data_IF_770224202501
#
_entry.id   IF_770224202501
#
_cell.length_a   1.000
_cell.length_b   1.000
_cell.length_c   1.000
_cell.angle_alpha   90.00
_cell.angle_beta   90.00
_cell.angle_gamma   90.00
#
_symmetry.space_group_name_H-M   'P 1'
#
loop_
_entity.id
_entity.type
_entity.pdbx_description
1 polymer ?
#
# COMPACT_ATOMS: atom_id res chain seq x y z
N UNK A 1 17.99 5.09 -15.36
CA UNK A 1 18.75 4.52 -13.93
C UNK A 1 17.94 3.12 -14.87
N UNK A 2 17.82 2.10 -14.78
CA UNK A 2 17.20 0.75 -15.80
C UNK A 2 16.27 -0.35 -14.47
N UNK A 3 15.41 -0.84 -14.76
CA UNK A 3 15.36 -1.43 -13.89
C UNK A 3 15.94 -3.03 -13.20
N UNK A 4 16.95 -3.60 -14.15
CA UNK A 4 17.85 -4.26 -14.35
C UNK A 4 18.91 -3.67 -14.04
N UNK A 5 19.39 -2.56 -13.52
CA UNK A 5 20.18 -1.99 -12.85
C UNK A 5 19.42 -1.64 -10.81
N UNK A 6 18.52 -1.63 -10.85
CA UNK A 6 17.71 -1.85 -9.34
C UNK A 6 17.90 -3.44 -9.07
N UNK A 7 17.41 -4.44 -10.07
CA UNK A 7 17.57 -5.44 -9.83
C UNK A 7 18.72 -6.52 -9.51
N UNK A 8 20.17 -5.76 -9.76
CA UNK A 8 21.76 -6.54 -9.33
C UNK A 8 21.67 -6.93 -8.32
N UNK A 9 21.78 -6.73 -7.21
CA UNK A 9 22.07 -7.02 -5.91
C UNK A 9 20.99 -7.98 -6.03
N UNK A 10 19.67 -8.62 -6.59
CA UNK A 10 19.00 -10.23 -6.40
C UNK A 10 19.64 -10.97 -6.84
N UNK A 11 20.42 -11.31 -7.67
CA UNK A 11 20.98 -12.05 -8.46
C UNK A 11 22.58 -13.14 -7.54
N UNK A 12 23.18 -12.10 -7.28
CA UNK A 12 24.45 -12.38 -6.32
C UNK A 12 24.34 -13.18 -4.81
N UNK A 13 23.05 -12.51 -4.19
CA UNK A 13 22.95 -12.91 -3.14
C UNK A 13 22.20 -14.18 -2.73
N UNK A 14 21.54 -14.80 -3.51
CA UNK A 14 20.71 -16.30 -3.42
C UNK A 14 21.61 -17.53 -3.92
N UNK A 15 22.89 -17.45 -2.52
CA UNK A 15 23.24 -18.43 -2.84
C UNK A 15 23.63 -19.16 -1.49
N UNK A 16 22.87 -19.15 -0.61
CA UNK A 16 23.02 -20.09 0.50
C UNK A 16 21.65 -20.33 1.26
N UNK A 17 20.83 -21.48 0.56
CA UNK A 17 20.02 -21.98 1.35
C UNK A 17 18.60 -21.14 1.35
N UNK A 18 17.91 -22.02 -0.18
CA UNK A 18 16.40 -21.02 -0.44
C UNK A 18 15.70 -20.33 1.10
N UNK A 19 15.56 -19.02 0.66
CA UNK A 19 14.74 -18.42 1.74
C UNK A 19 13.33 -18.98 1.85
N UNK A 20 13.05 -19.53 3.64
CA UNK A 20 11.46 -19.95 3.73
C UNK A 20 10.29 -19.28 3.44
N UNK A 21 10.67 -17.62 3.95
CA UNK A 21 9.45 -17.00 3.50
C UNK A 21 9.93 -15.43 3.05
N UNK A 22 9.26 -14.69 2.12
CA UNK A 22 9.94 -13.53 1.56
C UNK A 22 8.43 -12.69 1.64
N UNK A 23 8.48 -11.57 2.32
CA UNK A 23 7.60 -10.50 1.85
C UNK A 23 7.52 -9.06 0.88
N UNK A 24 7.08 -8.79 0.18
CA UNK A 24 7.30 -7.49 -0.64
C UNK A 24 6.42 -6.95 -0.07
N UNK A 25 7.06 -5.29 0.60
CA UNK A 25 6.31 -4.30 0.81
C UNK A 25 6.13 -3.21 -0.46
N UNK A 26 4.85 -3.10 -0.38
CA UNK A 26 4.61 -2.08 -1.87
C UNK A 26 3.58 -0.98 -1.15
N UNK A 27 3.40 0.19 -2.05
CA UNK A 27 2.80 1.07 -1.56
C UNK A 27 2.95 2.49 -1.18
N UNK A 28 2.61 3.65 -0.57
CA UNK A 28 2.98 4.57 -0.27
C UNK A 28 3.06 5.07 1.01
N UNK A 29 2.74 3.84 2.27
CA UNK A 29 3.76 3.99 3.31
C UNK A 29 4.90 4.00 4.02
N UNK A 30 5.90 4.95 3.42
CA UNK A 30 7.13 4.46 3.34
C UNK A 30 8.12 4.42 5.08
N UNK A 31 7.31 5.02 6.61
CA UNK A 31 7.40 4.52 7.43
C UNK A 31 7.57 3.69 8.13
N UNK A 32 5.84 3.12 7.91
CA UNK A 32 5.49 1.91 7.79
C UNK A 32 6.04 0.55 7.07
N UNK A 33 6.93 0.65 5.85
CA UNK A 33 7.53 -0.05 5.80
C UNK A 33 8.70 -0.45 6.06
N UNK A 34 9.55 0.57 6.54
CA UNK A 34 10.72 0.41 7.33
C UNK A 34 10.57 -0.36 8.74
N UNK A 35 9.66 0.20 9.45
CA UNK A 35 8.95 -0.21 10.78
C UNK A 35 8.71 -1.57 10.99
N UNK A 36 7.50 -1.89 9.83
CA UNK A 36 7.39 -3.68 9.77
C UNK A 36 8.56 -4.40 9.14
N UNK A 37 9.33 -3.93 8.36
CA UNK A 37 10.29 -4.67 8.04
C UNK A 37 11.51 -5.09 9.20
N UNK A 38 11.44 -4.16 10.12
CA UNK A 38 12.41 -4.44 11.40
C UNK A 38 11.30 -5.09 12.05
N UNK A 39 10.40 -4.75 12.09
CA UNK A 39 9.10 -6.12 13.13
C UNK A 39 9.78 -7.77 12.25
N UNK A 40 9.90 -7.72 11.52
CA UNK A 40 9.38 -9.12 10.39
C UNK A 40 10.99 -9.73 10.77
N UNK A 41 11.97 -9.20 10.69
CA UNK A 41 13.24 -9.17 10.51
C UNK A 41 14.07 -9.67 11.97
N UNK A 42 13.48 -8.60 13.43
CA UNK A 42 14.16 -8.74 14.38
C UNK A 42 15.09 -7.80 14.56
N UNK A 43 15.66 -6.92 12.85
CA UNK A 43 16.65 -6.34 13.55
C UNK A 43 16.31 -4.61 12.63
N UNK A 44 17.01 -3.84 13.16
CA UNK A 44 16.66 -2.49 12.68
C UNK A 44 16.81 -2.63 11.15
N UNK A 45 16.01 -1.87 10.32
CA UNK A 45 15.57 -1.27 9.12
C UNK A 45 15.80 0.05 8.12
N UNK A 46 16.91 0.46 8.20
CA UNK A 46 16.78 2.21 7.61
C UNK A 46 16.64 2.10 6.71
N UNK A 47 15.25 2.89 6.00
CA UNK A 47 15.04 3.27 4.36
C UNK A 47 15.44 4.72 3.93
N UNK A 48 16.99 4.92 3.60
CA UNK A 48 17.59 5.80 2.97
C UNK A 48 16.44 7.25 2.46
N UNK A 49 16.52 7.99 3.01
CA UNK A 49 16.15 9.27 2.75
C UNK A 49 16.37 9.57 1.19
N UNK A 50 15.24 9.11 0.31
CA UNK A 50 15.63 9.49 -1.06
C UNK A 50 15.20 8.46 -1.95
N UNK A 51 15.72 6.92 -1.27
CA UNK A 51 15.25 6.02 -1.93
C UNK A 51 13.70 5.57 -2.00
N UNK A 52 13.05 6.11 -1.53
CA UNK A 52 11.61 5.83 -1.89
C UNK A 52 10.99 6.03 -3.05
N UNK A 53 11.29 6.57 -4.13
CA UNK A 53 10.61 6.70 -5.38
C UNK A 53 11.09 5.47 -6.38
N UNK A 54 12.24 4.84 -6.22
CA UNK A 54 12.67 3.60 -7.69
C UNK A 54 13.17 2.58 -7.00
N UNK A 55 14.06 2.36 -5.37
CA UNK A 55 14.65 1.84 -4.85
C UNK A 55 14.10 0.80 -3.99
N UNK A 56 14.78 -0.40 -4.47
CA UNK A 56 14.06 -1.97 -3.71
C UNK A 56 15.16 -1.95 -2.49
N UNK A 57 14.93 -2.21 -1.37
CA UNK A 57 16.10 -2.84 -0.20
C UNK A 57 15.55 -3.93 -0.20
N UNK A 58 16.62 -5.07 -0.11
CA UNK A 58 16.48 -6.52 0.52
C UNK A 58 17.00 -6.40 1.99
N UNK A 59 16.57 -7.00 2.78
CA UNK A 59 16.93 -7.55 3.88
C UNK A 59 16.53 -8.26 4.59
N UNK A 60 17.73 -9.32 5.10
CA UNK A 60 17.21 -10.63 5.46
C UNK A 60 17.57 -10.99 7.28
N UNK A 61 17.11 -11.92 7.79
CA UNK A 61 17.09 -12.39 9.04
C UNK A 61 18.58 -12.77 9.50
N UNK A 62 19.61 -12.98 9.92
CA UNK A 62 21.12 -13.39 10.20
C UNK A 62 20.76 -14.54 11.19
N UNK A 63 19.37 -15.13 12.29
CA UNK A 63 19.61 -15.75 13.17
C UNK A 63 19.78 -16.89 12.51
N UNK A 64 20.84 -17.73 13.04
CA UNK A 64 21.06 -19.31 12.94
C UNK A 64 20.56 -20.05 13.76
N UNK A 65 19.18 -20.10 14.47
CA UNK A 65 18.97 -20.78 15.37
C UNK A 65 18.37 -21.81 14.29
N UNK A 66 18.15 -23.11 15.25
CA UNK A 66 17.75 -24.17 14.40
C UNK A 66 16.23 -24.16 14.15
N UNK A 67 15.26 -22.87 15.02
CA UNK A 67 13.84 -23.14 14.55
C UNK A 67 13.50 -21.75 14.56
N UNK A 68 14.22 -20.75 13.75
CA UNK A 68 13.81 -19.35 13.01
C UNK A 68 13.50 -19.52 11.49
N UNK A 69 12.47 -19.75 11.11
CA UNK A 69 12.68 -19.44 9.48
C UNK A 69 13.13 -18.01 9.16
N UNK A 70 13.60 -18.24 8.18
CA UNK A 70 14.81 -17.16 7.52
C UNK A 70 14.09 -16.52 6.74
N UNK A 71 13.56 -15.43 7.10
CA UNK A 71 12.85 -14.17 6.32
C UNK A 71 13.42 -13.05 5.57
N UNK A 72 12.79 -12.79 4.70
CA UNK A 72 13.39 -11.94 3.62
C UNK A 72 12.34 -10.76 3.41
N UNK A 73 13.21 -9.34 3.14
CA UNK A 73 11.83 -8.29 2.79
C UNK A 73 12.61 -7.38 1.67
N UNK A 74 11.68 -7.77 0.59
CA UNK A 74 12.05 -6.22 -0.29
C UNK A 74 10.75 -4.96 0.03
N UNK A 75 11.42 -4.38 -0.02
CA UNK A 75 11.26 -3.08 0.82
C UNK A 75 11.16 -2.42 -1.17
N UNK A 76 10.15 -1.66 -1.92
CA UNK A 76 9.91 -1.29 -3.11
C UNK A 76 9.47 0.22 -3.01
N UNK A 77 9.88 1.26 -3.77
CA UNK A 77 9.48 2.86 -3.55
C UNK A 77 7.60 2.78 -3.86
N UNK A 78 7.35 3.83 -3.77
CA UNK A 78 5.87 4.44 -3.67
C UNK A 78 5.71 5.20 -5.09
N UNK A 79 6.40 5.09 -6.17
CA UNK A 79 6.37 5.82 -7.36
C UNK A 79 4.99 4.99 -8.11
N UNK A 80 4.32 6.03 -9.06
CA UNK A 80 3.50 5.48 -9.71
C UNK A 80 4.38 5.08 -11.21
N UNK A 81 5.17 4.71 -10.78
CA UNK A 81 6.32 4.34 -12.24
C UNK A 81 6.47 2.78 -12.31
N UNK A 82 6.71 2.25 -10.72
CA UNK A 82 7.18 0.98 -9.83
C UNK A 82 6.00 0.32 -9.88
N UNK A 83 4.42 1.06 -10.30
CA UNK A 83 3.17 0.29 -10.19
C UNK A 83 2.82 -0.17 -11.59
N UNK A 84 3.23 0.59 -12.63
CA UNK A 84 3.01 0.45 -14.17
C UNK A 84 4.25 -0.79 -14.43
N UNK A 85 5.38 -1.47 -13.74
CA UNK A 85 6.37 -1.68 -13.77
C UNK A 85 6.68 -3.28 -13.21
N UNK A 86 5.42 -3.38 -12.26
CA UNK A 86 5.34 -4.80 -11.10
C UNK A 86 5.54 -5.80 -11.69
N UNK A 87 4.74 -5.96 -12.97
CA UNK A 87 4.63 -7.24 -13.61
C UNK A 87 6.37 -7.64 -14.37
N UNK A 88 6.98 -6.65 -14.20
CA UNK A 88 8.35 -6.88 -15.14
C UNK A 88 9.24 -7.40 -13.88
N UNK A 89 8.99 -7.22 -12.83
CA UNK A 89 9.90 -8.05 -11.65
C UNK A 89 9.63 -9.47 -11.77
N UNK A 90 10.70 -9.92 -11.35
CA UNK A 90 10.50 -11.73 -10.94
C UNK A 90 11.18 -11.96 -9.89
N UNK A 91 10.74 -12.42 -8.60
CA UNK A 91 11.09 -13.39 -7.70
C UNK A 91 11.65 -14.19 -7.85
N UNK A 92 12.84 -14.91 -7.56
CA UNK A 92 13.24 -15.99 -7.57
C UNK A 92 12.97 -16.76 -6.21
N UNK A 93 11.66 -16.98 -6.01
CA UNK A 93 11.15 -17.44 -4.53
C UNK A 93 9.87 -18.50 -5.11
N UNK A 94 9.70 -19.78 -4.15
CA UNK A 94 8.67 -20.42 -4.25
C UNK A 94 7.70 -19.61 -4.33
N UNK A 95 6.26 -19.95 -5.04
CA UNK A 95 5.02 -18.66 -5.21
C UNK A 95 4.82 -19.03 -3.52
N UNK A 96 4.52 -20.21 -2.67
CA UNK A 96 3.80 -20.32 -1.42
C UNK A 96 4.41 -20.02 -0.30
N UNK A 97 5.90 -19.40 -0.60
CA UNK A 97 6.16 -18.57 0.29
C UNK A 97 6.98 -16.90 -0.04
N UNK A 98 6.41 -16.52 -1.29
CA UNK A 98 5.83 -15.18 -1.42
C UNK A 98 4.88 -14.68 -0.65
N UNK A 99 5.01 -13.40 0.04
CA UNK A 99 3.65 -13.04 0.64
C UNK A 99 3.56 -11.24 0.47
N UNK A 100 3.01 -10.81 -0.06
CA UNK A 100 2.89 -9.44 -0.48
C UNK A 100 2.05 -8.94 0.48
N UNK A 101 2.69 -7.58 0.76
CA UNK A 101 2.12 -6.63 1.26
C UNK A 101 2.31 -5.04 0.96
N UNK A 102 0.74 -4.69 0.98
CA UNK A 102 0.73 -3.63 0.28
C UNK A 102 0.38 -2.42 1.65
N UNK A 103 1.19 -1.18 1.63
CA UNK A 103 1.00 -0.24 2.58
C UNK A 103 0.56 0.65 2.08
N UNK A 104 -0.79 1.14 2.40
CA UNK A 104 -1.79 2.43 1.47
C UNK A 104 -1.69 3.84 2.73
N UNK A 105 -1.26 4.57 2.59
CA UNK A 105 -1.93 5.82 3.47
C UNK A 105 -3.44 5.96 3.18
N UNK A 106 -3.51 6.25 4.40
CA UNK A 106 -5.47 6.43 4.94
C UNK A 106 -5.30 7.91 5.41
N UNK A 107 -4.38 8.97 4.74
CA UNK A 107 -4.09 10.51 4.82
C UNK A 107 -5.29 10.84 4.41
N UNK A 108 -6.21 10.55 3.24
CA UNK A 108 -6.59 11.24 2.21
C UNK A 108 -7.81 9.80 1.88
N UNK A 109 -9.15 10.50 2.29
CA UNK A 109 -10.47 9.17 1.81
C UNK A 109 -10.60 8.90 0.47
N UNK A 110 -10.23 9.79 0.00
CA UNK A 110 -10.05 10.39 -1.86
C UNK A 110 -9.05 8.88 -2.05
N UNK A 111 -7.96 9.51 -2.00
CA UNK A 111 -6.65 8.75 -2.59
C UNK A 111 -6.89 7.04 -1.68
N UNK A 112 -6.67 7.08 -0.71
CA UNK A 112 -6.78 5.79 -0.03
C UNK A 112 -7.36 4.88 -1.07
N UNK A 113 -8.63 4.87 -1.32
CA UNK A 113 -9.12 3.89 -2.04
C UNK A 113 -8.65 3.66 -3.68
N UNK A 114 -8.51 5.16 -3.96
CA UNK A 114 -7.66 5.33 -6.02
C UNK A 114 -6.24 4.45 -5.70
N UNK A 115 -5.18 4.79 -4.52
CA UNK A 115 -4.39 3.85 -4.57
C UNK A 115 -4.57 2.25 -3.80
N UNK A 116 -5.30 1.90 -3.24
CA UNK A 116 -5.96 0.41 -3.36
C UNK A 116 -6.05 0.21 -4.54
N UNK A 117 -7.29 0.31 -5.24
CA UNK A 117 -7.34 0.03 -6.09
C UNK A 117 -6.50 0.07 -7.20
N UNK A 118 -4.80 1.22 -7.37
CA UNK A 118 -4.48 0.69 -8.46
C UNK A 118 -3.39 0.15 -8.33
N UNK A 119 -2.91 -0.21 -7.19
CA UNK A 119 -2.22 -1.28 -6.75
C UNK A 119 -2.92 -2.38 -6.80
N UNK A 120 -3.73 -2.88 -6.27
CA UNK A 120 -4.53 -4.28 -7.00
C UNK A 120 -4.27 -4.70 -8.04
N UNK A 121 -4.84 -3.39 -9.24
CA UNK A 121 -4.85 -3.93 -10.75
C UNK A 121 -3.38 -3.94 -10.90
N UNK A 122 -2.45 -3.15 -10.36
CA UNK A 122 -0.46 -4.04 -10.53
C UNK A 122 -0.24 -5.01 -9.93
N UNK A 123 -0.60 -5.21 -8.86
CA UNK A 123 -0.72 -6.67 -8.37
C UNK A 123 -1.31 -8.04 -9.40
N UNK A 124 -2.70 -7.96 -9.52
CA UNK A 124 -3.37 -8.68 -10.74
C UNK A 124 -2.35 -8.95 -11.89
N UNK A 125 -1.67 -7.67 -12.35
CA UNK A 125 -0.82 -7.94 -13.90
C UNK A 125 0.09 -8.58 -13.29
N UNK A 126 0.99 -8.48 -12.34
CA UNK A 126 2.30 -9.22 -11.77
C UNK A 126 1.86 -10.33 -11.35
N UNK A 127 0.27 -11.34 -10.83
CA UNK A 127 0.39 -12.50 -10.64
C UNK A 127 0.39 -13.20 -12.41
N UNK A 128 -0.47 -12.63 -13.13
CA UNK A 128 0.26 -13.43 -14.42
C UNK A 128 1.13 -14.21 -14.77
N UNK A 129 1.95 -13.27 -13.80
CA UNK A 129 3.60 -13.77 -14.16
C UNK A 129 4.49 -14.73 -13.39
N UNK A 130 4.20 -14.35 -11.58
CA UNK A 130 4.73 -14.40 -10.88
C UNK A 130 3.47 -14.99 -9.68
N UNK A 131 2.89 -15.91 -9.39
CA UNK A 131 2.49 -16.72 -7.90
C UNK A 131 2.73 -16.81 -6.76
N UNK A 132 1.92 -15.78 -5.53
CA UNK A 132 2.43 -15.83 -4.42
C UNK A 132 0.79 -16.32 -3.76
N UNK A 133 1.50 -16.40 -2.05
CA UNK A 133 0.57 -17.14 -0.93
C UNK A 133 -0.13 -16.35 -0.49
N UNK A 134 0.04 -15.14 0.03
CA UNK A 134 -1.05 -13.89 -0.07
C UNK A 134 -0.85 -13.02 -0.21
N UNK A 135 -1.78 -12.10 0.38
CA UNK A 135 -1.95 -10.32 -0.08
C UNK A 135 -2.62 -9.84 1.28
N UNK A 136 -1.36 -8.85 1.85
CA UNK A 136 -2.07 -8.05 2.89
C UNK A 136 -2.21 -6.40 3.28
N UNK A 137 -3.45 -6.11 2.69
CA UNK A 137 -3.73 -4.56 2.82
C UNK A 137 -3.53 -3.96 4.09
N UNK A 138 -2.78 -2.54 4.30
CA UNK A 138 -2.16 -2.28 5.56
C UNK A 138 -2.81 -0.27 5.51
N UNK A 139 -3.79 -0.31 5.88
CA UNK A 139 -4.42 1.17 5.73
C UNK A 139 -3.60 2.16 6.67
N UNK A 140 -1.95 2.78 6.55
CA UNK A 140 -1.39 3.56 7.34
C UNK A 140 -2.15 4.76 8.16
N UNK A 141 -1.46 5.25 8.66
CA UNK A 141 -1.91 6.56 9.31
C UNK A 141 -4.03 6.18 9.47
N UNK A 142 -4.39 5.13 10.13
CA UNK A 142 -5.64 5.29 10.10
C UNK A 142 -6.44 6.14 10.94
N UNK A 143 -5.52 7.15 11.93
CA UNK A 143 -5.99 8.21 13.11
C UNK A 143 -6.63 9.47 11.70
N UNK A 144 -6.26 9.80 10.98
CA UNK A 144 -6.07 10.28 9.46
C UNK A 144 -7.81 10.46 9.44
N UNK A 145 -7.92 9.48 8.94
CA UNK A 145 -9.56 8.95 8.48
C UNK A 145 -10.81 9.48 9.76
N UNK A 146 -10.74 9.21 10.77
CA UNK A 146 -11.05 9.23 11.86
C UNK A 146 -11.81 10.83 11.88
N UNK A 147 -11.06 11.67 11.80
CA UNK A 147 -10.97 13.29 11.32
C UNK A 147 -11.90 13.65 10.26
N UNK A 148 -11.93 12.91 9.31
CA UNK A 148 -12.88 13.36 8.56
C UNK A 148 -14.55 12.91 8.83
N UNK A 149 -15.10 13.21 7.75
CA UNK A 149 -16.38 12.85 7.54
C UNK A 149 -16.77 11.32 7.75
N UNK A 150 -17.23 10.88 8.88
CA UNK A 150 -17.86 9.78 8.88
C UNK A 150 -18.89 9.22 7.59
N UNK A 151 -19.40 9.82 6.95
CA UNK A 151 -20.13 8.83 5.96
C UNK A 151 -19.01 8.63 4.45
N UNK A 152 -18.09 9.75 4.47
CA UNK A 152 -16.74 9.18 3.23
C UNK A 152 -15.96 8.37 4.12
N UNK A 153 -15.84 8.79 5.06
CA UNK A 153 -15.37 7.56 5.83
C UNK A 153 -15.00 6.03 6.20
N UNK A 154 -16.70 5.89 6.23
CA UNK A 154 -17.46 4.52 5.79
C UNK A 154 -17.25 4.04 4.57
N UNK A 155 -17.90 5.06 3.66
CA UNK A 155 -17.76 4.63 2.09
C UNK A 155 -16.52 4.05 1.48
N UNK A 156 -15.44 5.05 2.03
CA UNK A 156 -14.38 4.66 1.67
C UNK A 156 -13.05 3.06 1.94
N UNK A 157 -13.82 3.07 3.60
CA UNK A 157 -13.68 1.20 4.19
C UNK A 157 -14.25 0.95 3.34
N UNK A 158 -15.50 0.69 3.06
CA UNK A 158 -16.00 0.02 2.17
C UNK A 158 -16.06 -0.08 1.10
N UNK A 159 -15.34 0.11 0.36
CA UNK A 159 -14.58 0.12 -1.19
C UNK A 159 -13.44 -0.57 -1.10
N UNK A 160 -12.55 -0.38 0.18
CA UNK A 160 -11.20 -0.91 0.41
C UNK A 160 -11.81 -2.29 0.57
N UNK A 161 -12.61 -2.74 1.47
CA UNK A 161 -13.22 -4.53 1.74
C UNK A 161 -13.61 -4.60 0.57
N UNK A 162 -14.63 -4.06 -0.68
CA UNK A 162 -15.24 -4.48 -1.23
C UNK A 162 -13.85 -4.87 -2.74
N UNK A 163 -13.13 -3.88 -2.65
CA UNK A 163 -11.81 -4.20 -3.82
C UNK A 163 -10.62 -5.09 -3.43
N UNK A 164 -10.89 -5.51 -1.77
CA UNK A 164 -10.34 -6.67 -1.34
C UNK A 164 -10.91 -8.11 -1.50
N UNK A 165 -12.18 -8.18 -1.60
CA UNK A 165 -13.56 -9.34 -2.24
C UNK A 165 -12.57 -9.75 -3.34
N UNK A 166 -12.98 -8.10 -4.46
CA UNK A 166 -12.72 -8.84 -5.82
C UNK A 166 -11.35 -9.29 -6.08
N UNK A 167 -10.49 -8.56 -5.56
CA UNK A 167 -9.14 -8.86 -5.64
C UNK A 167 -9.08 -10.34 -5.61
N UNK A 168 -9.42 -10.57 -4.08
CA UNK A 168 -9.36 -12.35 -3.74
C UNK A 168 -9.84 -13.71 -4.80
N UNK A 169 -10.90 -13.26 -5.40
CA UNK A 169 -11.26 -14.05 -6.39
C UNK A 169 -10.50 -14.37 -7.43
N UNK A 170 -9.96 -13.25 -8.31
CA UNK A 170 -9.08 -12.77 -8.98
C UNK A 170 -7.92 -13.41 -9.25
N UNK A 171 -7.18 -12.90 -8.01
CA UNK A 171 -6.21 -13.78 -7.77
C UNK A 171 -5.75 -14.89 -7.30
N UNK A 172 -6.75 -15.79 -6.31
CA UNK A 172 -6.55 -17.03 -5.91
C UNK A 172 -7.97 -17.87 -6.23
N UNK A 173 -7.80 -18.00 -7.66
CA UNK A 173 -9.23 -18.92 -8.23
C UNK A 173 -9.03 -20.17 -6.98
N UNK A 174 -9.97 -21.07 -6.76
CA UNK A 174 -10.17 -21.99 -6.48
C UNK A 174 -9.75 -23.38 -7.98
N UNK A 175 -8.16 -23.74 -7.69
CA UNK A 175 -7.87 -24.64 -8.50
C UNK A 175 -8.93 -25.96 -9.08
N UNK A 176 -9.97 -26.31 -7.66
CA UNK A 176 -10.49 -27.79 -7.84
C UNK A 176 -12.08 -27.62 -6.85
N UNK A 177 -12.41 -26.26 -7.34
CA UNK A 177 -14.10 -26.92 -6.88
C UNK A 177 -14.20 -26.65 -5.55
N UNK A 178 -13.42 -26.61 -4.65
CA UNK A 178 -13.45 -26.08 -3.38
C UNK A 178 -13.24 -24.48 -2.86
N UNK A 179 -14.15 -24.55 -1.76
CA UNK A 179 -13.98 -22.76 -1.21
C UNK A 179 -12.94 -22.09 -2.08
N UNK A 180 -13.39 -20.67 -2.66
CA UNK A 180 -11.96 -20.03 -3.28
C UNK A 180 -10.77 -19.75 -1.92
N UNK A 181 -10.10 -19.74 -2.11
CA UNK A 181 -8.69 -19.71 -0.63
C UNK A 181 -8.78 -18.36 -0.06
N UNK A 182 -9.05 -18.06 0.71
CA UNK A 182 -9.60 -16.86 0.89
C UNK A 182 -8.05 -16.51 1.72
N UNK A 183 -7.31 -15.56 1.11
CA UNK A 183 -5.29 -14.84 1.06
C UNK A 183 -5.57 -13.66 1.48
N UNK A 184 -6.17 -13.08 1.44
CA UNK A 184 -6.23 -11.72 1.38
C UNK A 184 -6.89 -11.18 2.96
N UNK A 185 -6.04 -10.52 3.38
CA UNK A 185 -6.16 -9.91 4.72
C UNK A 185 -6.37 -8.49 5.03
N UNK A 186 -7.56 -7.77 5.50
CA UNK A 186 -7.09 -6.25 5.33
C UNK A 186 -7.07 -5.59 7.00
N UNK A 187 -6.33 -4.66 7.28
CA UNK A 187 -5.64 -4.00 8.71
C UNK A 187 -5.42 -2.72 8.58
N UNK A 188 -5.95 -2.29 9.70
CA UNK A 188 -5.63 -0.60 9.87
C UNK A 188 -4.56 -0.65 10.86
N UNK A 189 -3.67 0.64 10.66
CA UNK A 189 -2.56 0.89 11.83
C UNK A 189 -2.51 2.55 11.84
N UNK A 190 -2.90 2.89 13.48
CA UNK A 190 -3.17 4.36 13.41
C UNK A 190 -1.58 4.55 13.73
N UNK A 191 -0.57 3.71 13.97
CA UNK A 191 0.55 4.32 13.98
C UNK A 191 1.77 3.55 13.55
N UNK A 192 2.78 3.74 13.46
CA UNK A 192 4.03 2.63 13.41
C UNK A 192 4.64 1.74 14.34
N UNK A 193 3.56 1.64 15.81
CA UNK A 193 3.69 1.38 16.75
C UNK A 193 3.25 -0.24 16.16
N UNK A 194 1.48 -0.05 15.77
CA UNK A 194 0.91 -1.28 15.47
C UNK A 194 1.39 -2.47 14.59
N UNK A 195 2.48 -2.19 13.78
CA UNK A 195 3.39 -2.75 12.74
C UNK A 195 3.78 -4.44 13.70
N UNK A 196 4.45 -3.96 15.13
CA UNK A 196 4.63 -5.08 15.91
C UNK A 196 3.76 -5.89 15.71
N UNK A 197 2.66 -5.91 15.95
CA UNK A 197 0.79 -6.92 16.26
C UNK A 197 0.92 -7.60 14.72
N UNK A 198 1.24 -7.20 13.59
CA UNK A 198 0.96 -6.51 12.54
C UNK A 198 2.51 -7.85 11.87
N UNK A 199 2.81 -8.10 12.90
CA UNK A 199 4.32 -8.44 12.09
C UNK A 199 4.05 -9.92 12.46
N UNK A 200 3.70 -10.11 14.15
CA UNK A 200 3.70 -11.03 15.38
C UNK A 200 2.42 -11.91 13.97
N UNK A 201 1.38 -11.30 13.85
CA UNK A 201 -0.12 -12.24 13.23
C UNK A 201 1.02 -12.82 12.00
N UNK A 202 1.43 -12.02 11.11
CA UNK A 202 2.08 -12.71 10.03
C UNK A 202 2.72 -13.46 10.01
N UNK A 203 3.98 -13.62 10.68
CA UNK A 203 4.71 -14.75 11.27
C UNK A 203 3.98 -15.79 12.06
N UNK A 204 3.05 -15.84 12.81
CA UNK A 204 2.21 -16.78 13.24
C UNK A 204 1.46 -17.68 11.77
N UNK A 205 0.92 -17.05 10.75
CA UNK A 205 -0.11 -17.51 10.11
C UNK A 205 0.88 -18.60 9.31
N UNK A 206 2.44 -17.88 9.25
CA UNK A 206 3.78 -18.61 8.48
C UNK A 206 3.57 -19.59 9.11
N UNK A 207 3.59 -20.06 10.28
CA UNK A 207 3.96 -20.85 11.16
C UNK A 207 3.26 -21.80 11.54
N UNK A 208 1.72 -21.65 10.71
CA UNK A 208 0.80 -22.22 11.14
C UNK A 208 -0.15 -22.25 12.18
N UNK A 209 0.49 -21.10 13.28
CA UNK A 209 0.23 -21.02 14.74
C UNK A 209 -1.09 -20.26 14.84
N UNK A 210 -2.20 -20.41 15.01
CA UNK A 210 -3.42 -19.62 15.35
C UNK A 210 -3.36 -18.33 16.26
N UNK A 211 -2.19 -17.60 16.08
CA UNK A 211 -2.78 -16.43 16.82
C UNK A 211 -3.38 -15.26 15.43
N UNK A 212 -4.71 -15.40 15.48
CA UNK A 212 -5.79 -14.68 14.48
C UNK A 212 -5.99 -13.25 15.46
N UNK A 213 -5.69 -12.38 14.57
CA UNK A 213 -6.39 -10.77 15.05
C UNK A 213 -8.18 -11.18 15.29
N UNK A 214 -8.71 -10.47 16.49
CA UNK A 214 -10.06 -10.83 16.86
C UNK A 214 -10.66 -10.08 15.54
N UNK A 215 -11.46 -10.43 14.65
CA UNK A 215 -12.06 -9.94 13.80
C UNK A 215 -13.25 -8.99 14.35
N UNK A 216 -12.96 -7.25 13.86
CA UNK A 216 -13.25 -6.02 14.00
C UNK A 216 -13.16 -5.41 12.75
N UNK A 217 -14.33 -4.47 12.75
CA UNK A 217 -14.82 -3.70 11.81
C UNK A 217 -16.03 -2.52 12.63
N UNK A 218 -14.62 -1.21 12.92
CA UNK A 218 -15.06 -0.39 12.92
C UNK A 218 -15.11 1.33 12.37
N UNK A 219 -16.29 1.04 11.67
CA UNK A 219 -15.92 2.28 10.61
C UNK A 219 -15.70 3.63 10.94
N UNK A 220 -16.24 4.03 12.07
CA UNK A 220 -16.22 5.47 13.28
C UNK A 220 -14.95 5.36 13.52
N UNK A 221 -13.84 4.41 14.22
CA UNK A 221 -13.15 4.82 14.49
C UNK A 221 -11.91 4.26 13.56
N UNK A 222 -12.57 3.99 12.02
CA UNK A 222 -11.43 3.59 11.21
C UNK A 222 -10.53 2.55 11.43
N UNK A 223 -11.11 1.11 12.18
CA UNK A 223 -10.48 0.12 12.49
C UNK A 223 -11.40 -0.81 11.77
N UNK A 224 -10.01 -1.40 10.95
CA UNK A 224 -10.16 -2.65 10.10
C UNK A 224 -9.40 -3.78 10.92
N UNK A 225 -9.57 -4.73 11.01
CA UNK A 225 -9.12 -6.26 11.52
C UNK A 225 -9.78 -7.44 10.89
N UNK A 226 -9.27 -7.48 9.82
CA UNK A 226 -10.11 -8.55 8.80
C UNK A 226 -9.58 -9.56 8.50
N UNK A 227 -9.57 -10.80 9.13
CA UNK A 227 -8.72 -11.98 8.55
C UNK A 227 -8.97 -12.65 7.46
N UNK A 228 -8.69 -13.40 6.79
CA UNK A 228 -9.01 -14.20 5.67
C UNK A 228 -10.06 -14.58 6.04
N UNK A 229 -10.98 -15.02 4.92
CA UNK A 229 -12.05 -15.47 5.01
C UNK A 229 -13.46 -14.74 5.86
N UNK A 230 -13.22 -13.82 6.18
CA UNK A 230 -13.86 -13.72 6.99
C UNK A 230 -15.18 -12.21 6.74
N UNK A 231 -14.56 -11.45 6.02
CA UNK A 231 -15.51 -10.69 5.35
C UNK A 231 -16.28 -11.17 4.15
N UNK A 232 -17.46 -10.37 4.18
CA UNK A 232 -18.58 -10.76 2.16
C UNK A 232 -19.32 -9.50 1.65
N UNK A 233 -19.51 -9.63 0.87
CA UNK A 233 -19.91 -8.76 0.22
C UNK A 233 -21.45 -8.37 0.81
N UNK A 234 -22.26 -9.63 1.58
CA UNK A 234 -23.44 -9.03 2.20
C UNK A 234 -23.08 -8.28 3.73
N UNK A 235 -22.15 -8.45 4.02
CA UNK A 235 -21.93 -8.03 5.12
C UNK A 235 -21.05 -5.94 4.65
N UNK A 236 -20.77 -6.11 3.46
CA UNK A 236 -20.46 -4.78 3.24
C UNK A 236 -21.90 -3.76 2.66
N UNK A 237 -22.29 -4.37 2.35
CA UNK A 237 -23.86 -4.02 1.42
C UNK A 237 -24.98 -4.55 1.27
N UNK A 238 -24.82 -5.78 1.19
CA UNK A 238 -25.94 -6.73 1.41
C UNK A 238 -26.43 -7.43 -0.07
N UNK A 239 -25.17 -7.33 -0.90
CA UNK A 239 -25.23 -7.49 -2.56
C UNK A 239 -25.56 -9.09 -2.79
N UNK A 240 -25.45 -9.31 -4.15
CA UNK A 240 -25.70 -10.40 -4.58
C UNK A 240 -24.03 -11.38 -4.79
N UNK A 241 -23.31 -10.53 -5.55
CA UNK A 241 -21.69 -11.06 -5.10
C UNK A 241 -20.59 -10.09 -5.31
N UNK A 242 -19.40 -10.48 -5.09
CA UNK A 242 -18.58 -9.24 -4.71
C UNK A 242 -17.93 -8.36 -5.87
N UNK A 243 -18.31 -8.65 -6.97
CA UNK A 243 -18.55 -7.30 -8.30
C UNK A 243 -19.80 -6.18 -7.84
N UNK A 244 -20.84 -7.08 -7.65
CA UNK A 244 -21.82 -6.10 -7.57
C UNK A 244 -21.48 -5.06 -5.89
N UNK A 245 -21.24 -5.61 -4.85
CA UNK A 245 -20.62 -5.07 -3.77
C UNK A 245 -19.74 -3.88 -4.38
N UNK A 246 -18.64 -4.09 -5.27
CA UNK A 246 -17.63 -3.04 -5.40
C UNK A 246 -18.51 -1.77 -6.36
N UNK A 247 -19.49 -2.68 -6.92
CA UNK A 247 -20.04 -1.71 -8.31
C UNK A 247 -21.04 -0.33 -7.14
N UNK A 248 -21.27 -0.84 -6.42
CA UNK A 248 -22.59 -0.44 -5.67
C UNK A 248 -21.47 0.81 -4.72
N UNK A 249 -20.46 0.17 -3.98
CA UNK A 249 -19.59 0.82 -2.98
C UNK A 249 -18.68 2.37 -4.32
N UNK A 250 -18.58 1.93 -5.39
CA UNK A 250 -17.50 2.30 -5.97
C UNK A 250 -18.42 4.30 -6.89
N UNK A 251 -19.61 3.28 -7.17
CA UNK A 251 -20.84 4.48 -7.69
C UNK A 251 -21.04 5.63 -6.22
N UNK A 252 -20.97 5.16 -4.77
CA UNK A 252 -21.72 6.07 -4.02
C UNK A 252 -20.08 6.43 -3.61
N UNK A 253 -19.02 5.91 -3.91
CA UNK A 253 -17.40 6.64 -3.63
C UNK A 253 -17.61 7.79 -4.45
N UNK A 254 -18.05 7.87 -6.24
CA UNK A 254 -17.88 8.85 -7.31
C UNK A 254 -18.55 9.72 -6.28
N UNK A 255 -20.36 9.42 -5.65
CA UNK A 255 -21.22 10.53 -5.47
C UNK A 255 -20.96 11.06 -4.59
N UNK A 256 -20.46 10.83 -3.69
CA UNK A 256 -20.11 11.09 -2.05
C UNK A 256 -18.90 11.70 -1.85
N UNK A 257 -17.77 11.69 -2.34
CA UNK A 257 -16.10 11.77 -2.19
C UNK A 257 -15.56 12.37 -3.46
N UNK A 258 -15.44 11.39 -4.08
CA UNK A 258 -14.95 12.35 -5.40
C UNK A 258 -15.99 13.66 -5.96
N UNK A 259 -17.13 13.61 -6.41
CA UNK A 259 -17.79 14.55 -6.68
C UNK A 259 -18.33 15.62 -5.86
N UNK A 260 -17.88 15.25 -4.64
CA UNK A 260 -18.09 16.24 -3.11
C UNK A 260 -17.01 17.20 -3.23
N UNK A 261 -16.11 17.14 -3.91
CA UNK A 261 -15.23 17.86 -3.41
C UNK A 261 -15.08 19.17 -4.32
N UNK A 262 -16.15 18.77 -5.17
CA UNK A 262 -16.64 20.23 -6.20
C UNK A 262 -17.49 21.35 -5.48
N UNK A 263 -17.02 21.86 -4.19
CA UNK A 263 -17.25 22.90 -3.72
C UNK A 263 -16.42 24.00 -3.11
N UNK A 264 -15.50 24.75 -4.33
CA UNK A 264 -14.88 25.20 -4.36
C UNK A 264 -12.97 25.04 -3.77
N UNK A 265 -12.46 25.14 -4.97
CA UNK A 265 -11.45 26.27 -5.50
C UNK A 265 -11.27 25.70 -6.80
N UNK A 266 -11.53 26.59 -7.96
CA UNK A 266 -11.25 26.89 -8.90
C UNK A 266 -9.97 26.01 -9.99
N UNK A 267 -10.22 24.67 -10.14
CA UNK A 267 -9.54 24.19 -11.07
C UNK A 267 -10.35 24.44 -12.16
N UNK A 268 -10.95 25.21 -12.89
CA UNK A 268 -11.14 25.74 -14.12
C UNK A 268 -10.04 26.94 -14.61
N UNK A 269 -9.25 26.59 -15.82
CA UNK A 269 -8.68 26.87 -16.49
C UNK A 269 -6.98 27.33 -16.28
N UNK A 270 -5.62 26.39 -15.99
CA UNK A 270 -4.75 26.51 -16.00
C UNK A 270 -4.94 26.20 -17.72
N UNK A 271 -4.58 27.16 -18.54
CA UNK A 271 -4.47 27.55 -20.19
C UNK A 271 -3.31 27.88 -20.72
N UNK A 272 -2.49 28.06 -19.68
CA UNK A 272 -0.63 28.38 -20.05
C UNK A 272 0.06 27.89 -18.88
N UNK A 273 1.37 28.17 -19.21
CA UNK A 273 2.12 27.87 -18.70
C UNK A 273 2.81 28.59 -17.42
N UNK A 274 2.07 30.12 -17.44
CA UNK A 274 2.65 31.04 -16.33
C UNK A 274 1.35 30.90 -15.18
N UNK A 275 0.30 30.25 -15.73
CA UNK A 275 -1.38 30.03 -14.82
C UNK A 275 -0.26 28.70 -13.52
N UNK A 276 0.41 27.72 -14.09
CA UNK A 276 1.21 26.87 -12.98
C UNK A 276 2.17 27.57 -12.39
N UNK A 277 3.03 28.11 -13.43
CA UNK A 277 3.91 28.58 -12.03
C UNK A 277 3.71 29.80 -11.41
N UNK A 278 2.52 30.50 -11.54
CA UNK A 278 1.88 31.14 -10.28
C UNK A 278 1.23 30.67 -9.28
N UNK A 279 0.37 29.20 -9.56
CA UNK A 279 -0.02 28.27 -8.64
C UNK A 279 1.14 27.71 -7.80
N UNK A 280 1.86 27.50 -8.17
CA UNK A 280 3.61 26.95 -7.94
C UNK A 280 3.80 27.92 -6.85
N UNK A 281 4.13 28.90 -7.28
CA UNK A 281 4.41 30.54 -6.49
C UNK A 281 3.86 30.96 -5.22
N UNK A 282 2.43 30.50 -5.78
CA UNK A 282 1.44 31.10 -4.32
C UNK A 282 1.56 29.47 -3.13
N UNK A 283 1.77 28.31 -3.91
CA UNK A 283 2.21 27.19 -3.14
C UNK A 283 3.02 27.15 -2.16
N UNK A 284 4.48 27.70 -3.22
CA UNK A 284 5.34 27.50 -2.30
C UNK A 284 6.14 28.96 -1.02
N UNK A 285 5.16 29.62 -1.14
CA UNK A 285 5.00 30.73 -0.22
C UNK A 285 3.97 30.30 0.87
N UNK A 286 3.12 29.72 1.01
CA UNK A 286 2.51 28.73 1.85
C UNK A 286 3.53 28.44 2.73
N UNK A 287 4.24 27.41 2.60
CA UNK A 287 5.19 26.19 2.98
C UNK A 287 6.44 26.44 3.22
N UNK A 288 7.16 27.72 2.82
CA UNK A 288 8.58 27.65 3.40
C UNK A 288 8.93 29.53 3.08
N UNK A 289 8.57 30.38 3.89
CA UNK A 289 8.84 31.67 3.48
C UNK A 289 10.33 31.78 3.42
N UNK A 290 11.44 31.24 3.63
CA UNK A 290 12.48 31.39 3.35
C UNK A 290 13.55 31.23 2.13
N UNK A 291 12.78 30.56 1.55
CA UNK A 291 12.62 30.33 -0.32
C UNK A 291 11.84 31.48 -1.03
N UNK A 292 10.93 32.35 -0.09
CA UNK A 292 10.35 33.47 -1.07
C UNK A 292 11.44 34.30 -1.39
N UNK A 293 12.28 34.67 -0.33
CA UNK A 293 13.46 35.53 -0.43
C UNK A 293 14.28 35.27 -1.49
N UNK A 294 14.62 33.94 -1.95
CA UNK A 294 15.90 33.34 -2.44
C UNK A 294 15.33 33.65 -4.02
N UNK A 295 13.96 33.40 -3.96
CA UNK A 295 13.62 33.52 -5.39
C UNK A 295 13.21 35.24 -5.80
N UNK A 296 12.43 35.98 -4.04
CA UNK A 296 12.59 37.44 -4.79
C UNK A 296 14.00 38.44 -4.98
N UNK A 297 15.15 37.42 -4.83
CA UNK A 297 16.58 38.12 -5.18
C UNK A 297 16.71 37.62 -6.55
N UNK A 298 16.08 36.93 -7.26
CA UNK A 298 16.37 36.00 -8.02
C UNK A 298 15.79 36.83 -9.28
N UNK A 299 14.74 37.31 -8.82
CA UNK A 299 14.13 37.98 -10.21
C UNK A 299 14.60 39.80 -9.77
N UNK A 300 15.45 40.15 -9.45
CA UNK A 300 15.73 41.25 -9.07
C UNK A 300 17.42 41.78 -10.29
N UNK A 301 18.15 40.32 -10.61
CA UNK A 301 18.92 40.39 -11.26
C UNK A 301 19.14 39.96 -12.62
N UNK A 302 18.14 39.65 -12.99
CA UNK A 302 17.37 39.60 -14.71
C UNK A 302 17.79 40.94 -15.16
N UNK A 303 17.86 41.85 -14.46
CA UNK A 303 17.26 43.47 -15.08
C UNK A 303 19.04 44.08 -15.74
N UNK A 304 20.13 43.23 -15.45
CA UNK A 304 21.06 44.25 -15.53
C UNK A 304 22.20 43.55 -16.53
N UNK A 305 22.31 42.87 -17.47
CA UNK A 305 23.50 42.94 -18.49
C UNK A 305 23.01 43.71 -19.73
#
# INVERSE_FOLDING_TARGET
MTIQAILTPFTETHNVKAPSVTFVLLGNGDTYKGALATRLLGKQVIIPSGASKYTTLLASSEDSSADTIPISCFILGSSGLLKGKLQDLDFFVDPEQLHIILLISATSVSQCVIETKAWLDAIYMFSKRQRFSSCTILLTDSTQLQNTNPVSRSIALRCIRALALVANTKLFSPSDGSACPQKITVYSAASTDDTGLIAKYLLADIKGTSQAFDFMINEDEAILRIPPGMDSHTMICQSSSPDEALRIQMSAFKTNVQDGDDGQQDEEQINSLSDYFSYVTAKTKAEDPMLSDLLANLSTNVGKF
#
